data_IF_904035188843
#
_entry.id   IF_904035188843
#
_cell.length_a   1.000
_cell.length_b   1.000
_cell.length_c   1.000
_cell.angle_alpha   90.00
_cell.angle_beta   90.00
_cell.angle_gamma   90.00
#
_symmetry.space_group_name_H-M   'P 1'
#
loop_
_entity.id
_entity.type
_entity.pdbx_description
1 polymer ?
#
# COMPACT_ATOMS: atom_id res chain seq x y z
N UNK A 1 30.30 37.17 13.84
CA UNK A 1 30.46 37.16 12.22
C UNK A 1 30.82 36.03 12.29
N UNK A 2 29.69 35.45 11.52
CA UNK A 2 29.65 34.20 10.41
C UNK A 2 30.50 32.81 11.25
N UNK A 3 29.54 31.31 11.26
CA UNK A 3 29.40 30.44 10.41
C UNK A 3 28.15 29.88 10.09
N UNK A 4 27.40 30.07 9.21
CA UNK A 4 27.64 29.12 7.84
C UNK A 4 27.16 27.57 8.61
N UNK A 5 25.71 26.93 8.30
CA UNK A 5 25.38 25.82 8.33
C UNK A 5 25.45 24.80 6.79
N UNK A 6 26.10 23.84 7.65
CA UNK A 6 26.02 23.09 6.76
C UNK A 6 24.30 21.92 5.86
N UNK A 7 24.00 22.46 5.00
CA UNK A 7 23.36 22.24 4.08
C UNK A 7 23.30 20.23 4.13
N UNK A 8 22.46 19.56 4.28
CA UNK A 8 22.22 18.56 3.82
C UNK A 8 22.09 18.49 2.74
N UNK A 9 22.73 17.86 1.59
CA UNK A 9 22.57 17.39 0.25
C UNK A 9 21.49 16.30 -0.70
N UNK A 10 20.23 17.01 -0.74
CA UNK A 10 19.17 15.96 -0.89
C UNK A 10 20.12 15.31 -2.12
N UNK A 11 19.89 14.24 -2.57
CA UNK A 11 20.16 13.58 -3.65
C UNK A 11 18.93 14.07 -4.58
N UNK A 12 19.21 14.79 -5.75
CA UNK A 12 17.95 14.81 -6.85
C UNK A 12 18.27 13.67 -7.46
N UNK A 13 16.74 12.71 -7.46
CA UNK A 13 16.82 11.90 -8.94
C UNK A 13 15.92 12.44 -9.79
N UNK A 14 16.59 12.56 -11.01
CA UNK A 14 15.86 13.40 -11.71
C UNK A 14 14.63 12.58 -12.26
N UNK A 15 13.50 13.02 -12.32
CA UNK A 15 12.10 12.70 -12.77
C UNK A 15 12.81 12.62 -14.50
N UNK A 16 12.07 11.93 -15.18
CA UNK A 16 11.92 11.79 -16.57
C UNK A 16 10.87 12.28 -17.11
N UNK A 17 10.73 13.46 -17.95
CA UNK A 17 9.79 13.70 -18.84
C UNK A 17 8.73 12.57 -19.56
N UNK A 18 7.62 12.79 -19.71
CA UNK A 18 6.59 11.85 -20.20
C UNK A 18 6.57 12.12 -21.34
N UNK A 19 7.63 12.35 -22.19
CA UNK A 19 7.58 12.48 -23.64
C UNK A 19 7.79 11.72 -24.39
N UNK A 20 8.17 10.28 -23.54
CA UNK A 20 8.77 8.58 -24.00
C UNK A 20 7.48 7.93 -24.54
N UNK A 21 6.12 8.36 -24.04
CA UNK A 21 4.76 7.38 -24.13
C UNK A 21 4.50 7.54 -26.01
N UNK A 22 5.33 8.82 -26.38
CA UNK A 22 4.60 8.65 -28.00
C UNK A 22 5.47 8.23 -29.01
N UNK A 23 7.02 7.61 -28.21
CA UNK A 23 8.15 7.05 -29.14
C UNK A 23 7.86 5.33 -29.06
N UNK A 24 6.77 4.83 -28.50
CA UNK A 24 6.78 3.37 -28.79
C UNK A 24 5.92 3.06 -30.43
N UNK A 25 5.65 3.44 -30.83
CA UNK A 25 5.37 3.40 -32.48
C UNK A 25 6.53 3.25 -33.23
N UNK A 26 6.92 3.62 -33.15
CA UNK A 26 8.62 3.46 -33.97
C UNK A 26 9.82 3.66 -33.74
N UNK A 27 10.08 2.60 -34.76
CA UNK A 27 12.02 2.07 -34.84
C UNK A 27 12.96 1.75 -34.18
N UNK A 28 12.57 0.41 -35.06
CA UNK A 28 13.81 -0.25 -34.91
C UNK A 28 15.30 0.01 -34.74
N UNK A 29 16.25 -0.49 -33.71
CA UNK A 29 17.72 -0.67 -33.52
C UNK A 29 18.51 0.43 -33.91
N UNK A 30 19.47 1.29 -32.49
CA UNK A 30 20.60 1.00 -32.72
C UNK A 30 21.22 1.44 -31.26
N UNK A 31 22.40 0.84 -31.13
CA UNK A 31 23.54 0.62 -30.08
C UNK A 31 24.00 1.44 -28.75
N UNK A 32 24.42 0.88 -27.85
CA UNK A 32 24.21 1.98 -26.16
C UNK A 32 25.92 2.62 -26.20
N UNK A 33 26.02 3.69 -25.85
CA UNK A 33 27.60 4.25 -25.69
C UNK A 33 28.42 3.46 -24.85
N UNK A 34 29.39 2.84 -24.84
CA UNK A 34 30.57 2.46 -23.65
C UNK A 34 31.20 3.80 -22.78
N UNK A 35 31.31 3.51 -21.50
CA UNK A 35 31.83 4.43 -20.87
C UNK A 35 31.07 4.93 -19.47
N UNK A 36 30.79 4.67 -18.72
CA UNK A 36 29.68 4.33 -17.59
C UNK A 36 30.77 4.16 -16.20
N UNK A 37 31.37 4.96 -15.91
CA UNK A 37 32.26 4.38 -14.36
C UNK A 37 31.63 5.58 -13.20
N UNK A 38 30.89 4.88 -12.61
CA UNK A 38 30.24 5.48 -11.23
C UNK A 38 31.26 4.98 -9.80
N UNK A 39 31.28 6.14 -9.18
CA UNK A 39 32.43 6.58 -8.06
C UNK A 39 31.56 5.29 -7.02
N UNK A 40 33.01 4.78 -6.30
CA UNK A 40 33.06 4.07 -5.56
C UNK A 40 33.72 4.71 -4.67
N UNK A 41 33.36 4.57 -3.10
CA UNK A 41 33.88 5.16 -1.93
C UNK A 41 33.16 4.39 -0.75
N UNK A 42 34.11 4.39 0.00
CA UNK A 42 34.37 3.17 1.23
C UNK A 42 33.27 3.58 2.46
N UNK A 43 33.09 2.62 2.88
CA UNK A 43 32.60 3.19 4.31
C UNK A 43 33.49 2.53 5.84
N UNK A 44 33.84 4.22 6.06
CA UNK A 44 34.32 3.85 7.38
C UNK A 44 33.44 3.71 8.77
N UNK A 45 33.25 2.91 9.19
CA UNK A 45 32.59 2.78 10.75
C UNK A 45 32.98 3.29 11.63
N UNK A 46 32.70 5.01 12.69
CA UNK A 46 32.68 4.03 13.96
C UNK A 46 31.17 4.31 15.01
N UNK A 47 30.85 3.00 15.76
CA UNK A 47 30.38 3.50 17.36
C UNK A 47 30.70 4.17 18.02
N UNK A 48 30.18 4.87 18.77
CA UNK A 48 30.15 5.61 19.92
C UNK A 48 29.81 6.80 20.06
N UNK A 49 28.40 7.17 20.63
CA UNK A 49 28.58 8.19 22.06
C UNK A 49 27.09 8.49 22.20
N UNK A 50 26.77 8.04 23.57
CA UNK A 50 26.19 7.59 24.16
C UNK A 50 25.46 9.05 25.11
N UNK A 51 24.15 8.98 25.35
CA UNK A 51 23.69 9.55 27.17
C UNK A 51 23.43 11.15 26.64
N UNK A 52 22.88 12.05 26.77
CA UNK A 52 21.73 12.79 27.89
C UNK A 52 21.15 13.87 27.16
N UNK A 53 19.48 13.62 27.68
CA UNK A 53 18.84 15.03 28.32
C UNK A 53 17.49 14.50 28.10
N UNK A 54 17.12 13.88 29.41
CA UNK A 54 15.56 13.71 29.89
C UNK A 54 14.87 14.71 29.85
N UNK A 55 13.69 15.28 29.39
CA UNK A 55 12.55 16.17 30.31
C UNK A 55 11.29 15.72 30.23
N UNK A 56 11.22 14.89 31.59
CA UNK A 56 9.91 14.01 32.04
C UNK A 56 8.71 14.79 32.03
N UNK A 57 7.63 13.87 30.79
CA UNK A 57 6.54 14.10 31.09
C UNK A 57 5.94 12.24 32.03
N UNK A 58 5.33 12.54 32.86
CA UNK A 58 4.61 11.51 33.56
C UNK A 58 3.28 11.35 32.61
N UNK A 59 3.77 10.42 32.27
CA UNK A 59 2.77 8.91 31.50
C UNK A 59 2.40 8.24 32.62
N UNK A 60 1.00 8.18 32.78
CA UNK A 60 1.19 7.45 33.85
C UNK A 60 0.86 5.51 33.34
N UNK A 61 1.78 5.28 33.42
CA UNK A 61 2.38 3.46 32.39
C UNK A 61 1.47 2.62 33.20
N UNK A 62 0.42 2.22 32.11
CA UNK A 62 -0.28 1.14 32.69
C UNK A 62 0.66 -0.18 32.45
N UNK A 63 0.59 -1.23 33.32
CA UNK A 63 1.62 -1.93 33.33
C UNK A 63 1.18 -2.87 32.16
N UNK A 64 2.49 -4.19 32.27
CA UNK A 64 2.64 -4.77 30.50
C UNK A 64 1.94 -5.95 30.24
N UNK A 65 2.18 -6.77 28.89
CA UNK A 65 1.59 -7.17 28.48
C UNK A 65 0.85 -8.49 29.27
N UNK A 66 -0.08 -8.87 28.79
CA UNK A 66 -0.80 -10.41 28.65
C UNK A 66 -1.68 -10.85 27.60
N UNK A 67 -1.70 -12.52 27.21
CA UNK A 67 -2.17 -12.76 26.12
C UNK A 67 -3.98 -13.01 25.89
N UNK A 68 -3.66 -12.86 24.07
CA UNK A 68 -4.55 -12.82 23.23
C UNK A 68 -6.06 -13.48 23.89
N UNK A 69 -7.15 -12.92 23.06
CA UNK A 69 -8.29 -13.52 23.49
C UNK A 69 -9.88 -12.47 23.17
N UNK A 70 -9.94 -12.43 24.79
CA UNK A 70 -11.35 -11.91 24.58
C UNK A 70 -11.12 -10.02 24.52
N UNK A 71 -10.18 -9.57 24.52
CA UNK A 71 -10.29 -8.29 24.46
C UNK A 71 -10.57 -7.77 22.97
N UNK A 72 -9.00 -8.79 22.23
CA UNK A 72 -9.89 -8.90 20.73
C UNK A 72 -10.67 -8.69 20.26
N UNK A 73 -11.54 -9.80 20.80
CA UNK A 73 -12.97 -9.96 20.26
C UNK A 73 -13.69 -9.17 20.56
N UNK A 74 -13.67 -8.56 21.71
CA UNK A 74 -14.51 -7.06 22.47
C UNK A 74 -14.39 -5.59 21.94
N UNK A 75 -12.52 -5.68 21.15
CA UNK A 75 -12.57 -4.88 20.45
C UNK A 75 -13.10 -4.89 19.15
N UNK A 76 -13.10 -5.87 18.62
CA UNK A 76 -13.67 -6.09 17.48
C UNK A 76 -15.30 -5.80 17.10
N UNK A 77 -15.99 -6.59 18.10
CA UNK A 77 -17.32 -6.35 18.47
C UNK A 77 -18.24 -5.31 18.54
N UNK A 78 -17.45 -4.06 19.49
CA UNK A 78 -17.59 -2.69 19.24
C UNK A 78 -16.94 -2.36 18.00
N UNK A 79 -15.78 -2.99 17.19
CA UNK A 79 -15.67 -2.33 16.18
C UNK A 79 -17.04 -2.44 15.18
N UNK A 80 -17.34 -3.76 14.92
CA UNK A 80 -18.60 -3.73 14.75
C UNK A 80 -19.97 -2.98 14.92
N UNK A 81 -19.84 -2.74 16.19
CA UNK A 81 -21.31 -1.98 16.72
C UNK A 81 -20.71 -0.26 16.43
N UNK A 82 -19.90 -0.30 16.52
CA UNK A 82 -19.16 1.59 15.81
C UNK A 82 -19.59 1.73 14.44
N UNK A 83 -19.49 0.93 13.39
CA UNK A 83 -19.80 0.28 12.18
C UNK A 83 -20.90 0.64 12.06
N UNK A 84 -21.60 -0.24 12.44
CA UNK A 84 -23.51 -0.46 12.20
C UNK A 84 -24.01 0.91 12.74
N UNK A 85 -23.54 2.14 14.05
CA UNK A 85 -24.19 2.85 14.44
C UNK A 85 -23.02 4.17 13.93
N UNK A 86 -22.70 4.34 13.40
CA UNK A 86 -21.78 5.41 12.64
C UNK A 86 -21.54 6.97 13.54
N UNK A 87 -21.02 6.54 14.76
CA UNK A 87 -21.07 7.46 15.47
C UNK A 87 -20.28 8.63 14.92
N UNK A 88 -20.71 9.85 14.83
CA UNK A 88 -19.79 11.03 14.98
C UNK A 88 -18.50 11.18 15.55
N UNK A 89 -18.12 10.95 16.67
CA UNK A 89 -17.50 11.15 18.17
C UNK A 89 -17.52 9.78 18.08
N UNK A 90 -15.60 9.22 18.06
CA UNK A 90 -15.95 7.61 18.75
C UNK A 90 -15.11 7.60 19.87
N UNK A 91 -15.69 6.56 20.93
CA UNK A 91 -14.70 6.46 22.10
C UNK A 91 -13.13 5.87 21.88
N UNK A 92 -13.16 5.30 20.59
CA UNK A 92 -11.73 4.31 20.21
C UNK A 92 -11.36 5.01 18.77
N UNK A 93 -10.15 4.15 19.00
CA UNK A 93 -9.25 4.51 18.02
C UNK A 93 -9.49 3.68 17.03
N UNK A 94 -9.33 3.78 15.45
CA UNK A 94 -9.08 2.83 14.63
C UNK A 94 -8.67 1.46 14.73
N UNK A 95 -8.98 0.83 14.08
CA UNK A 95 -8.52 -0.57 14.27
C UNK A 95 -7.46 -0.97 13.17
N UNK A 96 -7.28 -0.60 12.33
CA UNK A 96 -6.49 -0.50 11.09
C UNK A 96 -5.48 0.93 10.43
N UNK A 97 -4.31 1.08 10.78
CA UNK A 97 -3.47 1.97 10.11
C UNK A 97 -3.24 1.50 8.79
N UNK A 98 -2.97 2.29 7.89
CA UNK A 98 -2.25 2.73 6.90
C UNK A 98 -1.27 3.33 6.90
N UNK A 99 0.14 2.69 6.77
CA UNK A 99 1.56 3.64 7.35
C UNK A 99 2.36 3.89 5.74
N UNK A 100 2.58 4.58 5.44
CA UNK A 100 3.19 5.02 4.43
C UNK A 100 4.73 5.37 5.00
N UNK A 101 5.72 4.76 4.69
CA UNK A 101 6.92 5.24 5.63
C UNK A 101 7.28 6.19 4.35
N UNK A 102 7.70 6.44 3.31
CA UNK A 102 7.85 7.20 2.30
C UNK A 102 7.01 7.73 0.86
N UNK A 103 7.26 8.33 0.56
CA UNK A 103 6.47 8.39 -1.30
C UNK A 103 7.75 8.61 -2.14
N UNK A 104 8.61 8.43 -2.14
CA UNK A 104 9.99 7.50 -2.40
C UNK A 104 9.64 6.63 -3.34
N UNK A 105 10.19 6.35 -4.67
CA UNK A 105 10.14 5.13 -5.33
C UNK A 105 10.92 4.63 -6.00
N UNK A 106 11.65 3.75 -7.30
CA UNK A 106 12.53 3.86 -7.38
C UNK A 106 11.83 3.31 -9.07
N UNK A 107 10.76 3.20 -9.40
CA UNK A 107 9.87 2.67 -10.39
C UNK A 107 9.34 3.97 -10.98
N UNK A 108 8.56 3.69 -12.31
CA UNK A 108 7.87 4.70 -13.04
C UNK A 108 6.49 4.40 -13.58
N UNK A 109 5.57 3.55 -12.95
CA UNK A 109 4.71 3.12 -13.61
C UNK A 109 3.95 3.84 -14.28
N UNK A 110 3.20 3.35 -14.73
CA UNK A 110 2.37 4.18 -16.16
C UNK A 110 0.80 4.04 -15.74
N UNK A 111 0.89 3.26 -14.68
CA UNK A 111 -0.78 3.31 -13.50
C UNK A 111 -0.78 4.20 -12.47
N UNK A 112 0.75 4.73 -12.17
CA UNK A 112 1.11 5.39 -10.43
C UNK A 112 0.59 6.86 -11.19
N UNK A 113 -0.59 7.74 -9.98
CA UNK A 113 0.00 8.74 -10.46
C UNK A 113 1.19 9.73 -9.32
N UNK A 114 1.80 9.28 -8.84
CA UNK A 114 2.97 9.27 -7.75
C UNK A 114 3.87 10.92 -8.55
N UNK A 115 4.12 10.99 -9.90
CA UNK A 115 4.36 11.84 -10.96
C UNK A 115 3.43 13.12 -10.54
N UNK A 116 2.40 12.97 -10.13
CA UNK A 116 1.34 13.96 -10.20
C UNK A 116 0.74 14.84 -8.80
N UNK A 117 1.49 13.67 -8.08
CA UNK A 117 0.69 14.01 -6.69
C UNK A 117 2.30 14.21 -5.48
N UNK A 118 3.39 14.00 -5.77
CA UNK A 118 5.00 14.04 -5.04
C UNK A 118 5.50 14.92 -5.58
N UNK A 119 5.74 16.23 -5.57
CA UNK A 119 6.28 16.97 -6.21
C UNK A 119 7.75 16.85 -5.63
N UNK A 120 7.93 16.55 -3.89
CA UNK A 120 9.29 16.30 -3.71
C UNK A 120 9.01 15.29 -2.67
N UNK A 121 9.78 14.37 -2.48
CA UNK A 121 9.86 12.98 -1.83
C UNK A 121 9.70 13.48 -0.21
N UNK A 122 8.59 12.28 0.52
CA UNK A 122 9.11 13.35 2.22
C UNK A 122 9.65 11.36 2.87
N UNK A 123 9.90 11.86 3.87
CA UNK A 123 10.46 9.90 4.58
C UNK A 123 9.54 10.04 6.10
N UNK A 124 8.78 9.47 6.35
CA UNK A 124 8.32 9.42 7.66
C UNK A 124 9.25 9.71 8.96
N UNK A 125 9.33 10.66 9.94
CA UNK A 125 9.92 10.85 10.92
C UNK A 125 9.67 9.80 11.84
N UNK A 126 11.02 9.09 12.69
CA UNK A 126 10.90 8.09 13.71
C UNK A 126 9.69 8.37 14.82
N UNK A 127 9.60 10.30 14.81
CA UNK A 127 8.68 10.35 16.28
C UNK A 127 7.45 10.44 15.73
N UNK A 128 7.39 10.73 14.26
CA UNK A 128 5.46 10.86 13.81
C UNK A 128 5.56 9.40 14.04
N UNK A 129 5.74 8.17 13.53
CA UNK A 129 4.81 6.92 13.28
C UNK A 129 4.58 6.11 14.91
N UNK A 130 5.85 5.96 15.74
CA UNK A 130 5.98 6.22 17.10
C UNK A 130 5.19 6.30 17.77
N UNK A 131 5.21 7.48 17.50
CA UNK A 131 3.60 8.45 18.70
C UNK A 131 2.20 8.14 18.10
N UNK A 132 1.95 7.64 17.08
CA UNK A 132 0.54 7.11 15.81
C UNK A 132 0.86 5.94 16.43
N UNK A 133 1.64 5.17 16.79
CA UNK A 133 1.79 3.74 17.06
C UNK A 133 1.48 3.37 18.21
N UNK A 134 2.15 4.31 19.43
CA UNK A 134 1.68 4.23 20.48
C UNK A 134 0.44 4.77 21.43
N UNK A 135 0.06 5.44 20.65
CA UNK A 135 -1.37 6.10 21.14
C UNK A 135 -2.10 5.31 20.76
N UNK A 136 -2.62 5.08 19.56
CA UNK A 136 -3.60 4.19 18.53
C UNK A 136 -3.84 2.40 19.38
N UNK A 137 -2.53 2.08 18.72
CA UNK A 137 -2.41 0.88 19.20
C UNK A 137 -3.36 0.03 18.30
N UNK A 138 -2.48 0.30 17.12
CA UNK A 138 -3.53 -0.49 15.33
C UNK A 138 -3.27 -2.31 16.44
N UNK A 139 -4.96 -2.82 15.33
CA UNK A 139 -4.54 -4.43 15.64
C UNK A 139 -4.25 -5.00 14.30
N UNK A 140 -3.68 -4.14 13.23
CA UNK A 140 -3.42 -4.18 12.23
C UNK A 140 -2.83 -2.84 10.66
N UNK A 141 -1.28 -3.02 10.60
CA UNK A 141 -0.73 -2.01 9.87
C UNK A 141 -0.49 -2.76 8.41
N UNK A 142 -1.01 -1.67 7.97
CA UNK A 142 -0.31 -2.11 6.32
C UNK A 142 0.63 -0.96 6.39
N UNK A 143 1.93 -1.57 5.97
CA UNK A 143 2.76 -0.35 5.71
C UNK A 143 2.76 -0.43 3.71
N UNK A 144 2.03 0.50 3.49
CA UNK A 144 2.25 0.96 1.81
C UNK A 144 1.95 2.45 1.34
N UNK A 145 1.89 2.44 0.56
CA UNK A 145 1.94 3.96 -0.22
C UNK A 145 1.97 4.06 -1.21
N UNK A 146 1.77 5.32 -1.86
CA UNK A 146 2.76 5.62 -3.81
C UNK A 146 4.04 5.50 -3.32
N UNK A 147 4.81 5.50 -2.77
CA UNK A 147 6.17 5.12 -2.23
C UNK A 147 6.36 3.51 -1.95
N UNK A 148 7.88 3.40 -2.55
CA UNK A 148 8.37 1.94 -2.33
C UNK A 148 9.01 1.84 -0.83
N UNK A 149 8.43 0.84 0.24
CA UNK A 149 8.58 0.42 1.12
C UNK A 149 10.21 0.92 1.94
N UNK A 150 10.65 0.07 1.20
CA UNK A 150 11.92 -0.65 1.44
C UNK A 150 13.07 0.37 1.05
N UNK A 151 12.46 1.69 0.68
CA UNK A 151 13.31 2.81 0.65
C UNK A 151 13.66 3.34 2.07
N UNK A 152 12.69 3.44 2.92
CA UNK A 152 13.07 4.20 4.56
C UNK A 152 13.97 3.22 4.88
N UNK A 153 14.93 3.82 5.45
CA UNK A 153 16.02 3.34 5.87
C UNK A 153 15.68 2.19 7.48
N UNK A 154 14.54 2.90 8.23
CA UNK A 154 14.39 2.35 9.36
C UNK A 154 12.83 1.00 8.99
N UNK A 155 12.49 0.87 7.66
CA UNK A 155 11.16 -0.18 7.17
C UNK A 155 11.25 -1.17 8.49
N UNK A 156 12.51 -1.97 8.68
CA UNK A 156 12.37 -2.89 9.40
C UNK A 156 12.24 -2.73 11.11
N UNK A 157 12.39 -2.02 11.20
CA UNK A 157 12.42 -1.59 12.75
C UNK A 157 10.76 -0.52 12.89
N UNK A 158 10.06 0.00 12.13
CA UNK A 158 8.60 0.33 12.10
C UNK A 158 7.73 -0.92 12.25
N UNK A 159 8.52 -2.19 11.33
CA UNK A 159 7.41 -3.12 11.37
C UNK A 159 8.14 -3.92 12.57
N UNK A 160 9.38 -3.87 13.27
CA UNK A 160 9.65 -5.08 14.41
C UNK A 160 8.81 -4.07 15.83
N UNK A 161 8.92 -2.91 15.35
CA UNK A 161 8.41 -2.26 16.08
C UNK A 161 6.48 -2.49 16.75
N UNK A 162 6.12 -2.30 15.64
CA UNK A 162 4.40 -2.27 15.28
C UNK A 162 4.50 -3.67 15.70
N UNK A 163 5.79 -4.81 15.69
CA UNK A 163 5.08 -5.92 15.72
C UNK A 163 4.90 -6.55 17.74
N UNK A 164 6.33 -5.63 18.32
CA UNK A 164 6.36 -5.09 19.46
C UNK A 164 5.01 -4.74 20.84
N UNK A 165 4.27 -3.86 19.81
CA UNK A 165 2.98 -3.28 20.03
C UNK A 165 1.80 -4.44 19.58
N UNK A 166 2.12 -5.32 18.90
CA UNK A 166 1.04 -6.66 18.89
C UNK A 166 -0.39 -6.16 17.90
N UNK A 167 0.14 -5.76 17.14
CA UNK A 167 -0.16 -5.11 16.32
C UNK A 167 0.23 -6.31 15.18
N UNK A 168 -0.46 -7.31 13.97
CA UNK A 168 -0.61 -7.35 12.66
C UNK A 168 0.42 -6.93 11.83
N UNK A 169 1.62 -7.36 10.94
CA UNK A 169 1.85 -6.04 9.85
C UNK A 169 1.95 -7.27 8.59
N UNK A 170 1.48 -5.95 7.84
CA UNK A 170 1.08 -6.37 6.28
C UNK A 170 1.88 -5.52 5.23
N UNK A 171 2.79 -5.52 4.21
CA UNK A 171 3.41 -5.01 3.47
C UNK A 171 3.27 -5.10 2.39
N UNK A 172 3.49 -3.88 1.70
CA UNK A 172 3.39 -3.78 -0.28
C UNK A 172 4.23 -3.42 -0.80
N UNK A 173 4.78 -4.05 -1.31
CA UNK A 173 6.04 -3.57 -2.25
C UNK A 173 6.54 -3.92 -3.89
N UNK A 174 6.82 -3.03 -4.43
CA UNK A 174 7.86 -3.17 -5.81
C UNK A 174 8.47 -4.60 -6.17
N UNK A 175 8.78 -4.50 -4.83
CA UNK A 175 9.99 -5.77 -3.84
C UNK A 175 11.16 -5.91 -5.01
N UNK A 176 11.81 -4.49 -5.70
CA UNK A 176 12.96 -4.38 -6.21
C UNK A 176 14.11 -4.33 -5.67
N UNK A 177 14.23 -3.51 -4.42
CA UNK A 177 14.92 -2.67 -3.66
C UNK A 177 15.53 -3.62 -2.24
N UNK A 178 15.35 -4.92 -1.70
CA UNK A 178 15.43 -5.57 -0.65
C UNK A 178 16.71 -5.58 -0.06
N UNK A 179 17.77 -5.48 -0.97
CA UNK A 179 19.02 -5.08 -0.56
C UNK A 179 19.89 -6.37 0.12
N UNK A 180 19.38 -7.88 -0.58
CA UNK A 180 20.17 -9.23 0.06
C UNK A 180 19.53 -9.31 1.31
N UNK A 181 18.95 -8.71 1.73
CA UNK A 181 18.34 -9.34 3.54
C UNK A 181 17.25 -9.88 3.30
N UNK A 182 17.40 -10.74 2.65
CA UNK A 182 15.54 -11.56 2.56
C UNK A 182 15.50 -12.31 3.88
N UNK A 183 16.74 -12.94 4.39
CA UNK A 183 16.62 -13.63 6.07
C UNK A 183 15.84 -12.29 7.10
N UNK A 184 16.38 -10.99 7.05
CA UNK A 184 16.06 -10.33 7.84
C UNK A 184 14.55 -10.06 7.53
N UNK A 185 14.25 -10.13 6.18
CA UNK A 185 12.58 -9.35 6.37
C UNK A 185 11.93 -11.19 6.57
N UNK A 186 12.53 -11.88 6.71
CA UNK A 186 11.71 -13.45 6.72
C UNK A 186 11.34 -13.14 8.49
N UNK A 187 12.63 -12.78 9.32
CA UNK A 187 12.83 -12.60 10.64
C UNK A 187 12.08 -11.45 11.53
N UNK A 188 11.51 -9.81 10.72
CA UNK A 188 11.33 -8.83 11.24
C UNK A 188 9.70 -8.88 11.57
N UNK A 189 9.23 -10.16 11.01
CA UNK A 189 7.67 -10.22 12.01
C UNK A 189 6.80 -9.66 10.44
N UNK A 190 7.02 -9.21 9.05
CA UNK A 190 5.84 -9.35 8.36
C UNK A 190 4.92 -10.34 7.95
N UNK A 191 3.95 -10.12 8.34
CA UNK A 191 2.66 -11.65 8.71
C UNK A 191 2.34 -11.60 6.72
N UNK A 192 2.14 -10.72 6.25
CA UNK A 192 1.85 -10.80 4.48
C UNK A 192 2.78 -9.73 3.94
N UNK A 193 3.27 -10.31 2.52
CA UNK A 193 4.02 -9.59 1.66
C UNK A 193 3.56 -9.55 0.79
N UNK A 194 3.09 -8.44 0.20
CA UNK A 194 2.29 -8.34 -1.24
C UNK A 194 2.83 -7.50 -1.95
N UNK A 195 3.72 -8.73 -3.43
CA UNK A 195 3.85 -8.38 -4.09
C UNK A 195 3.26 -7.67 -5.51
N UNK A 196 4.00 -6.48 -5.69
CA UNK A 196 3.46 -5.75 -6.74
C UNK A 196 3.88 -6.18 -8.14
N UNK A 197 3.38 -7.07 -9.11
CA UNK A 197 4.29 -7.89 -9.94
C UNK A 197 3.63 -7.47 -11.07
N UNK A 198 2.22 -7.14 -11.29
CA UNK A 198 1.88 -6.56 -12.80
C UNK A 198 2.09 -7.07 -14.05
N UNK A 199 2.70 -8.63 -14.16
CA UNK A 199 2.97 -8.71 -15.51
C UNK A 199 3.82 -10.34 -14.95
N UNK A 200 3.63 -11.11 -16.22
CA UNK A 200 4.11 -12.50 -15.80
C UNK A 200 5.25 -12.60 -17.13
N UNK A 201 5.86 -11.48 -17.41
CA UNK A 201 7.06 -11.82 -18.71
C UNK A 201 7.91 -10.40 -18.47
N UNK A 202 8.86 -10.24 -18.83
CA UNK A 202 9.81 -9.00 -18.55
C UNK A 202 8.99 -7.72 -19.57
N UNK A 203 8.72 -8.12 -20.79
CA UNK A 203 8.18 -7.25 -21.38
C UNK A 203 6.90 -6.58 -21.33
N UNK A 204 6.24 -6.88 -21.23
CA UNK A 204 4.72 -6.38 -20.08
C UNK A 204 5.45 -5.87 -19.13
N UNK A 205 6.01 -6.44 -18.16
CA UNK A 205 6.36 -5.57 -16.79
C UNK A 205 7.01 -4.49 -17.27
N UNK A 206 8.30 -4.49 -17.92
CA UNK A 206 9.04 -3.34 -18.18
C UNK A 206 7.97 -1.94 -18.94
N UNK A 207 7.09 -2.33 -20.11
CA UNK A 207 5.87 -1.60 -20.69
C UNK A 207 5.16 -0.64 -19.19
N UNK A 208 4.89 -2.02 -18.10
CA UNK A 208 3.80 -1.06 -16.87
C UNK A 208 4.69 -0.61 -15.82
N UNK A 209 5.84 -1.01 -15.92
CA UNK A 209 6.84 -0.42 -14.25
C UNK A 209 7.95 0.89 -14.90
N UNK A 210 8.13 0.60 -15.86
CA UNK A 210 9.24 1.20 -16.38
C UNK A 210 10.46 0.84 -16.38
N UNK A 211 10.90 -0.60 -16.14
CA UNK A 211 11.98 -0.53 -15.33
C UNK A 211 12.39 -2.46 -15.81
N UNK A 212 13.56 -3.14 -16.18
CA UNK A 212 13.84 -4.15 -16.42
C UNK A 212 14.17 -5.13 -15.09
N UNK A 213 13.20 -5.14 -13.79
CA UNK A 213 12.97 -5.89 -12.83
C UNK A 213 12.48 -7.03 -12.59
N UNK A 214 11.78 -7.46 -13.63
CA UNK A 214 10.88 -8.61 -13.35
C UNK A 214 11.18 -9.83 -12.49
N UNK A 215 13.05 -10.29 -13.22
CA UNK A 215 13.46 -11.34 -13.07
C UNK A 215 14.10 -11.44 -11.58
N UNK A 216 14.44 -10.27 -11.27
CA UNK A 216 15.16 -9.77 -10.45
C UNK A 216 13.63 -10.15 -8.70
N UNK A 217 12.72 -9.57 -8.97
CA UNK A 217 11.75 -9.66 -8.38
C UNK A 217 11.37 -11.35 -8.32
N UNK A 218 11.41 -12.06 -9.36
CA UNK A 218 10.97 -13.69 -9.42
C UNK A 218 12.25 -14.45 -8.51
N UNK A 219 13.52 -13.89 -8.58
CA UNK A 219 14.54 -14.42 -8.20
C UNK A 219 14.22 -14.12 -6.05
N UNK A 220 13.74 -12.91 -5.67
CA UNK A 220 13.83 -12.20 -4.65
C UNK A 220 12.86 -13.14 -3.91
N UNK A 221 11.63 -13.44 -4.82
CA UNK A 221 10.73 -13.95 -3.99
C UNK A 221 10.84 -16.11 -3.54
N UNK A 222 11.59 -16.34 -4.93
CA UNK A 222 12.27 -17.95 -4.60
C UNK A 222 13.17 -17.49 -3.30
N UNK A 223 14.45 -16.68 -3.16
CA UNK A 223 14.71 -16.67 -2.00
C UNK A 223 14.29 -16.37 -0.93
N UNK A 224 13.00 -15.64 -0.59
CA UNK A 224 12.37 -15.42 0.62
C UNK A 224 11.54 -16.62 0.89
N UNK A 225 11.08 -17.30 0.22
CA UNK A 225 10.63 -19.21 0.27
C UNK A 225 11.65 -19.57 0.47
N UNK A 226 13.12 -19.69 -0.18
CA UNK A 226 14.24 -20.55 0.66
C UNK A 226 14.13 -20.30 2.40
N UNK A 227 14.69 -19.02 2.62
CA UNK A 227 14.48 -18.35 3.99
C UNK A 227 13.52 -19.03 5.10
N UNK A 228 12.54 -18.68 4.42
CA UNK A 228 11.08 -19.47 5.41
C UNK A 228 11.29 -20.81 5.39
N UNK A 229 11.69 -21.79 4.49
CA UNK A 229 12.27 -23.08 4.79
C UNK A 229 13.13 -23.33 5.57
N UNK A 230 14.28 -22.78 5.51
CA UNK A 230 15.67 -22.98 6.14
C UNK A 230 15.17 -22.57 7.50
N UNK A 231 14.23 -21.48 8.00
CA UNK A 231 13.74 -20.63 9.24
C UNK A 231 13.11 -21.51 10.22
N UNK A 232 12.06 -22.60 9.13
CA UNK A 232 11.07 -22.91 9.79
C UNK A 232 9.46 -22.38 9.84
N UNK A 233 9.64 -20.95 9.34
CA UNK A 233 8.64 -19.81 9.18
C UNK A 233 7.25 -19.89 8.24
N UNK A 234 6.29 -20.42 8.86
CA UNK A 234 5.22 -19.49 7.95
C UNK A 234 5.17 -18.44 7.56
N UNK A 235 5.76 -17.35 8.19
CA UNK A 235 5.30 -15.91 7.63
C UNK A 235 7.02 -15.38 6.54
N UNK A 236 7.22 -14.18 6.12
CA UNK A 236 5.76 -13.71 5.71
C UNK A 236 4.81 -14.48 4.50
N UNK A 237 3.93 -14.31 4.57
CA UNK A 237 2.61 -14.89 3.42
C UNK A 237 2.99 -14.28 2.22
N UNK A 238 3.23 -14.69 0.91
CA UNK A 238 3.45 -13.81 0.04
C UNK A 238 2.25 -14.19 -0.90
N UNK A 239 1.78 -12.86 -1.36
CA UNK A 239 0.85 -12.47 -2.50
C UNK A 239 1.17 -11.64 -3.11
N UNK A 240 0.76 -11.79 -4.72
CA UNK A 240 0.89 -11.17 -5.59
C UNK A 240 -0.84 -10.18 -5.79
N UNK A 241 -0.12 -8.86 -5.64
CA UNK A 241 -1.25 -7.65 -5.90
C UNK A 241 -0.81 -7.05 -7.39
N UNK A 242 -1.63 -7.45 -8.35
CA UNK A 242 -1.89 -7.33 -9.67
C UNK A 242 -2.93 -6.43 -10.38
N UNK A 243 -2.37 -5.47 -10.51
CA UNK A 243 -3.48 -4.06 -11.01
C UNK A 243 -3.46 -3.83 -12.69
N UNK A 244 -5.13 -4.54 -12.52
CA UNK A 244 -5.68 -5.27 -13.37
C UNK A 244 -5.86 -4.14 -14.52
N UNK A 245 -5.24 -4.03 -15.85
CA UNK A 245 -5.46 -3.00 -16.90
C UNK A 245 -5.42 -3.63 -18.07
N UNK A 246 -5.57 -3.10 -18.80
CA UNK A 246 -5.13 -3.13 -20.45
C UNK A 246 -4.09 -4.14 -21.19
N UNK A 247 -2.86 -3.80 -20.56
CA UNK A 247 -1.72 -4.41 -20.51
C UNK A 247 -1.51 -5.59 -20.69
N UNK A 248 -2.08 -5.58 -19.37
CA UNK A 248 -2.30 -7.25 -18.23
C UNK A 248 -3.30 -8.25 -18.39
N UNK A 249 -4.67 -7.95 -18.35
CA UNK A 249 -5.58 -8.21 -18.29
C UNK A 249 -5.77 -9.77 -18.89
N UNK A 250 -4.71 -10.01 -20.07
CA UNK A 250 -5.02 -11.42 -20.87
C UNK A 250 -4.10 -12.52 -19.80
N UNK A 251 -3.06 -11.89 -18.98
CA UNK A 251 -1.97 -12.53 -18.26
C UNK A 251 -2.52 -13.19 -17.14
N UNK A 252 -4.00 -12.86 -16.43
CA UNK A 252 -4.96 -13.34 -15.59
C UNK A 252 -4.74 -14.74 -15.12
N UNK A 253 -4.60 -15.75 -15.75
CA UNK A 253 -4.55 -17.14 -16.01
C UNK A 253 -3.41 -17.60 -16.09
N UNK A 254 -2.15 -17.04 -16.55
CA UNK A 254 -0.60 -17.23 -16.47
C UNK A 254 -0.21 -16.36 -15.21
N UNK A 255 -0.87 -15.25 -14.58
CA UNK A 255 -0.53 -15.31 -13.01
C UNK A 255 -0.57 -16.30 -12.11
N UNK A 256 -1.85 -17.34 -12.24
CA UNK A 256 -1.74 -18.30 -11.85
C UNK A 256 -0.92 -19.57 -11.62
N UNK A 257 -0.30 -19.72 -13.06
CA UNK A 257 0.80 -20.69 -13.36
C UNK A 257 2.07 -20.39 -12.04
N UNK A 258 2.71 -18.52 -12.55
CA UNK A 258 3.23 -18.02 -11.72
C UNK A 258 3.31 -18.03 -10.49
N UNK A 259 2.01 -17.99 -9.69
CA UNK A 259 1.97 -17.75 -8.58
C UNK A 259 2.08 -19.64 -8.17
N UNK A 260 1.83 -20.55 -8.50
CA UNK A 260 1.70 -21.68 -8.56
C UNK A 260 3.74 -21.94 -8.53
N UNK A 261 4.05 -21.67 -9.68
CA UNK A 261 5.58 -22.19 -9.61
C UNK A 261 6.23 -21.44 -8.83
N UNK A 262 6.42 -20.26 -8.37
CA UNK A 262 6.66 -19.37 -7.51
C UNK A 262 6.57 -19.65 -5.69
N UNK A 263 5.37 -21.02 -5.45
CA UNK A 263 5.03 -21.03 -4.42
C UNK A 263 4.23 -19.87 -3.44
N UNK A 264 3.95 -18.99 -4.14
CA UNK A 264 3.15 -17.70 -3.52
C UNK A 264 1.50 -17.84 -2.86
N UNK A 265 1.43 -17.83 -2.03
CA UNK A 265 0.22 -18.17 -1.26
C UNK A 265 -1.26 -17.74 -1.63
N UNK A 266 -1.04 -16.52 -2.74
CA UNK A 266 -2.19 -15.60 -2.97
C UNK A 266 -1.99 -14.83 -4.40
N UNK A 267 -3.18 -14.28 -4.41
CA UNK A 267 -3.23 -13.37 -5.97
C UNK A 267 -4.24 -12.69 -5.16
N UNK A 268 -4.17 -10.90 -5.59
CA UNK A 268 -5.28 -9.90 -5.55
C UNK A 268 -5.36 -9.31 -6.32
N UNK A 269 -6.09 -9.27 -7.75
CA UNK A 269 -6.61 -8.67 -8.08
C UNK A 269 -7.14 -7.06 -8.19
N UNK A 270 -6.77 -6.41 -8.15
CA UNK A 270 -6.89 -5.30 -8.33
C UNK A 270 -7.31 -4.19 -8.97
N UNK A 271 -8.69 -3.31 -9.06
CA UNK A 271 -8.68 -2.54 -9.72
C UNK A 271 -8.16 -1.36 -9.65
N UNK A 272 -7.89 -0.21 -10.99
CA UNK A 272 -7.38 0.71 -10.68
C UNK A 272 -7.96 2.18 -10.43
N UNK A 273 -7.82 3.01 -9.75
CA UNK A 273 -8.32 4.20 -9.40
C UNK A 273 -7.41 5.03 -10.17
N UNK A 274 -8.53 5.98 -11.30
CA UNK A 274 -8.62 6.75 -12.07
C UNK A 274 -8.39 8.76 -11.63
N UNK A 275 -8.56 8.83 -10.58
CA UNK A 275 -9.48 9.81 -9.75
C UNK A 275 -7.74 10.52 -10.06
N UNK A 276 -7.80 11.85 -10.59
CA UNK A 276 -6.75 13.27 -10.86
C UNK A 276 -5.79 11.95 -11.92
N UNK A 277 -5.97 11.23 -12.84
CA UNK A 277 -5.71 10.70 -13.80
C UNK A 277 -6.24 10.01 -14.37
N UNK A 278 -7.40 11.02 -15.06
CA UNK A 278 -8.36 10.78 -16.05
C UNK A 278 -8.16 10.79 -17.84
N UNK A 279 -6.78 11.36 -17.88
CA UNK A 279 -6.48 11.73 -19.09
C UNK A 279 -5.97 9.80 -19.78
N UNK A 280 -5.34 9.64 -18.53
CA UNK A 280 -4.40 8.39 -18.54
C UNK A 280 -5.39 6.68 -18.63
N UNK A 281 -6.68 7.02 -18.58
CA UNK A 281 -7.90 5.93 -18.18
C UNK A 281 -8.30 5.54 -19.52
N UNK A 282 -8.24 5.69 -20.58
CA UNK A 282 -8.47 5.29 -21.82
C UNK A 282 -7.57 4.56 -22.56
N UNK A 283 -6.09 5.08 -22.15
CA UNK A 283 -4.57 4.20 -22.62
C UNK A 283 -4.15 3.07 -21.40
N UNK A 284 -5.16 2.92 -20.20
CA UNK A 284 -5.51 1.86 -19.48
C UNK A 284 -6.27 0.85 -19.26
N UNK A 285 -7.65 1.40 -19.65
CA UNK A 285 -8.46 0.40 -20.10
C UNK A 285 -9.31 0.21 -21.91
N UNK A 286 -8.98 0.74 -22.58
CA UNK A 286 -9.66 1.03 -23.73
C UNK A 286 -10.20 0.74 -24.84
N UNK A 287 -9.54 -1.19 -24.60
CA UNK A 287 -9.66 -1.98 -25.63
C UNK A 287 -9.86 -3.32 -25.12
N UNK A 288 -9.94 -3.39 -23.54
CA UNK A 288 -10.88 -4.55 -22.94
C UNK A 288 -11.95 -5.23 -23.17
N UNK A 289 -12.38 -6.44 -23.51
CA UNK A 289 -13.70 -6.85 -23.30
C UNK A 289 -13.94 -7.19 -21.75
N UNK A 290 -15.57 -7.15 -22.20
CA UNK A 290 -16.02 -7.73 -20.89
C UNK A 290 -15.84 -8.94 -20.56
N UNK A 291 -16.54 -9.66 -21.90
CA UNK A 291 -16.98 -11.15 -22.21
C UNK A 291 -15.11 -11.57 -21.59
N UNK A 292 -14.09 -11.03 -22.44
CA UNK A 292 -13.19 -12.18 -22.37
C UNK A 292 -12.45 -11.88 -20.92
N UNK A 293 -12.81 -10.58 -20.23
CA UNK A 293 -12.16 -10.72 -18.75
C UNK A 293 -13.07 -11.14 -17.83
N UNK A 294 -14.14 -11.42 -18.05
CA UNK A 294 -15.05 -12.55 -17.19
C UNK A 294 -14.84 -14.19 -17.33
N UNK A 295 -14.19 -14.28 -19.02
CA UNK A 295 -13.97 -15.72 -18.85
C UNK A 295 -12.42 -15.93 -18.44
N UNK A 296 -11.45 -14.90 -18.35
CA UNK A 296 -10.54 -15.36 -17.89
C UNK A 296 -10.57 -15.22 -16.53
N UNK A 297 -11.04 -14.41 -15.70
CA UNK A 297 -11.75 -14.67 -14.12
C UNK A 297 -12.27 -16.32 -13.99
N UNK A 298 -13.20 -16.44 -14.48
CA UNK A 298 -13.49 -17.62 -14.30
C UNK A 298 -12.39 -18.87 -14.23
N UNK A 299 -11.34 -18.79 -15.36
CA UNK A 299 -10.67 -19.86 -15.33
C UNK A 299 -9.42 -19.29 -14.38
N UNK A 300 -9.01 -18.50 -14.38
CA UNK A 300 -8.64 -18.15 -12.62
C UNK A 300 -8.51 -18.80 -11.70
N UNK A 301 -10.01 -18.69 -11.27
CA UNK A 301 -10.71 -18.60 -10.33
C UNK A 301 -10.58 -20.46 -10.10
N UNK A 302 -10.99 -21.30 -11.28
CA UNK A 302 -10.88 -22.78 -11.47
C UNK A 302 -9.61 -23.16 -11.09
N UNK A 303 -8.69 -22.87 -11.63
CA UNK A 303 -7.07 -22.94 -11.30
C UNK A 303 -6.68 -22.36 -10.03
N UNK A 304 -7.08 -21.38 -9.84
CA UNK A 304 -6.35 -21.28 -8.22
C UNK A 304 -6.85 -22.06 -7.32
N UNK A 305 -8.25 -22.61 -7.14
CA UNK A 305 -8.81 -23.44 -6.52
C UNK A 305 -8.14 -24.95 -6.59
N UNK A 306 -7.48 -25.05 -8.10
CA UNK A 306 -6.88 -26.57 -7.51
C UNK A 306 -5.47 -26.63 -7.39
N UNK A 307 -5.00 -25.47 -7.20
CA UNK A 307 -4.02 -25.11 -6.78
C UNK A 307 -3.40 -25.00 -5.48
N UNK A 308 -4.96 -24.70 -4.89
CA UNK A 308 -5.16 -23.99 -3.16
C UNK A 308 -4.62 -22.68 -3.16
N UNK A 309 -4.75 -22.05 -4.57
CA UNK A 309 -3.94 -20.57 -4.37
C UNK A 309 -5.16 -19.68 -3.55
N UNK A 310 -4.89 -18.83 -2.79
CA UNK A 310 -6.28 -17.89 -2.16
C UNK A 310 -5.99 -16.70 -3.25
N UNK A 311 -7.49 -16.48 -3.76
CA UNK A 311 -7.78 -15.10 -4.85
C UNK A 311 -8.92 -14.13 -3.71
N UNK A 312 -9.37 -13.12 -4.59
CA UNK A 312 -10.21 -12.43 -4.55
C UNK A 312 -11.44 -12.73 -5.51
N UNK A 313 -11.06 -13.45 -6.29
CA UNK A 313 -12.02 -13.34 -7.11
C UNK A 313 -13.41 -13.98 -7.45
N UNK A 314 -13.81 -14.05 -5.97
CA UNK A 314 -15.32 -14.41 -5.70
C UNK A 314 -16.35 -13.27 -5.13
N UNK A 315 -14.86 -12.23 -4.97
CA UNK A 315 -15.52 -10.36 -4.88
C UNK A 315 -15.70 -10.39 -6.57
N UNK A 316 -14.77 -10.44 -7.70
CA UNK A 316 -15.18 -10.16 -8.42
C UNK A 316 -16.37 -10.26 -9.23
N UNK A 317 -16.61 -12.17 -9.10
CA UNK A 317 -18.06 -12.80 -9.56
C UNK A 317 -19.02 -12.05 -9.09
N UNK A 318 -19.11 -11.33 -7.71
CA UNK A 318 -20.35 -10.75 -7.42
C UNK A 318 -20.45 -9.62 -7.39
N UNK A 319 -19.16 -8.80 -7.72
CA UNK A 319 -19.82 -7.02 -7.74
C UNK A 319 -18.57 -7.04 -9.36
N UNK A 320 -18.89 -7.68 -10.16
CA UNK A 320 -17.92 -7.64 -11.33
C UNK A 320 -18.58 -6.43 -12.05
N UNK A 321 -19.96 -5.95 -12.51
CA UNK A 321 -20.36 -4.60 -13.14
C UNK A 321 -20.32 -3.49 -11.96
N UNK A 322 -19.69 -3.55 -11.01
CA UNK A 322 -19.39 -2.61 -10.12
C UNK A 322 -17.52 -2.15 -10.40
N UNK A 323 -16.89 -3.33 -10.72
CA UNK A 323 -15.84 -2.98 -11.10
C UNK A 323 -15.86 -2.75 -12.64
N UNK A 324 -16.50 -3.18 -13.65
CA UNK A 324 -16.37 -2.66 -14.63
C UNK A 324 -16.74 -1.27 -14.62
N UNK A 325 -17.79 -0.74 -14.32
CA UNK A 325 -17.90 0.46 -13.77
C UNK A 325 -17.37 1.40 -13.83
N UNK A 326 -16.18 0.85 -13.31
CA UNK A 326 -14.80 1.93 -12.60
C UNK A 326 -13.75 1.95 -14.18
N UNK A 327 -13.61 1.05 -15.04
CA UNK A 327 -13.04 1.50 -16.38
C UNK A 327 -13.85 1.70 -17.38
N UNK A 328 -15.40 1.94 -17.01
CA UNK A 328 -16.07 3.18 -18.21
C UNK A 328 -15.62 4.76 -17.93
N UNK A 329 -15.78 5.26 -18.99
CA UNK A 329 -16.10 6.93 -19.19
C UNK A 329 -16.62 7.74 -17.67
N UNK A 330 -16.28 8.93 -17.85
CA UNK A 330 -16.69 9.37 -16.49
C UNK A 330 -18.34 9.48 -16.86
N UNK A 331 -19.02 10.02 -18.00
CA UNK A 331 -20.33 10.37 -18.80
C UNK A 331 -21.11 8.97 -18.24
N UNK A 332 -20.53 7.48 -18.50
CA UNK A 332 -20.73 6.64 -18.56
C UNK A 332 -20.72 6.08 -17.03
N UNK A 333 -20.19 6.20 -16.34
CA UNK A 333 -19.77 5.96 -14.84
C UNK A 333 -21.11 6.52 -14.33
N UNK A 334 -21.37 4.95 -13.65
CA UNK A 334 -22.71 5.15 -12.39
C UNK A 334 -22.08 5.51 -11.19
N UNK A 335 -22.90 6.59 -10.55
CA UNK A 335 -22.51 6.66 -9.20
C UNK A 335 -22.86 6.11 -8.09
N UNK A 336 -22.04 5.77 -6.88
CA UNK A 336 -22.47 5.20 -5.90
C UNK A 336 -22.77 5.56 -4.80
N UNK A 337 -23.53 4.39 -4.53
CA UNK A 337 -24.78 5.04 -3.55
C UNK A 337 -24.62 4.24 -2.48
N UNK A 338 -23.47 3.05 -2.18
CA UNK A 338 -23.13 2.30 -1.40
C UNK A 338 -22.27 2.71 0.14
N UNK A 339 -23.07 2.37 1.74
CA UNK A 339 -22.70 3.02 2.32
C UNK A 339 -20.65 2.85 2.99
N UNK A 340 -20.36 4.20 2.99
CA UNK A 340 -18.66 3.82 3.44
C UNK A 340 -18.73 3.41 4.87
N UNK A 341 -17.97 2.82 5.44
CA UNK A 341 -17.45 2.58 6.51
C UNK A 341 -15.66 2.84 7.36
N UNK A 342 -14.58 3.42 5.89
CA UNK A 342 -13.60 3.64 6.52
C UNK A 342 -12.60 4.63 7.69
N UNK A 343 -13.43 5.72 7.60
CA UNK A 343 -13.55 6.92 8.77
C UNK A 343 -14.17 6.10 9.94
N UNK A 344 -14.03 5.04 10.21
CA UNK A 344 -14.84 4.46 11.62
C UNK A 344 -13.65 3.59 12.02
N UNK A 345 -13.12 2.96 10.76
CA UNK A 345 -12.23 1.91 11.57
C UNK A 345 -11.17 1.41 11.24
N UNK A 346 -10.48 2.59 9.98
CA UNK A 346 -9.34 2.88 9.23
C UNK A 346 -8.32 4.09 9.37
N UNK A 347 -7.57 4.46 9.51
CA UNK A 347 -6.88 5.58 9.28
C UNK A 347 -5.39 5.39 8.16
N UNK A 348 -4.79 6.71 7.61
CA UNK A 348 -3.64 6.41 6.87
C UNK A 348 -2.84 7.72 7.54
N UNK A 349 -1.41 7.29 7.66
CA UNK A 349 -0.79 8.59 7.95
C UNK A 349 0.45 8.26 7.22
N UNK A 350 0.42 9.65 6.70
CA UNK A 350 1.43 9.71 5.40
C UNK A 350 2.59 9.74 5.79
N UNK A 351 3.76 9.76 4.40
CA UNK A 351 5.26 10.04 4.79
C UNK A 351 5.49 11.76 5.00
N UNK A 352 4.67 12.13 4.46
CA UNK A 352 4.43 13.72 5.09
C UNK A 352 4.00 14.23 6.05
N UNK A 353 3.50 13.40 7.27
CA UNK A 353 2.86 13.38 8.76
C UNK A 353 1.67 13.64 8.54
N UNK A 354 0.88 14.15 7.59
CA UNK A 354 -0.33 14.08 7.17
C UNK A 354 -1.59 13.05 7.41
N UNK A 355 -2.56 12.97 8.44
CA UNK A 355 -3.31 11.99 8.91
C UNK A 355 -4.16 12.09 7.55
N UNK A 356 -5.23 11.37 7.22
CA UNK A 356 -6.12 10.72 5.92
C UNK A 356 -7.32 10.01 6.29
N UNK A 357 -8.39 9.83 6.20
CA UNK A 357 -9.47 8.82 6.60
C UNK A 357 -9.76 7.39 6.29
N UNK A 358 -9.19 7.53 5.01
CA UNK A 358 -8.88 6.13 4.26
C UNK A 358 -7.76 5.72 2.81
N UNK A 359 -7.85 4.95 2.46
CA UNK A 359 -6.52 4.36 2.09
C UNK A 359 -7.27 4.72 0.57
N UNK A 360 -7.99 5.75 0.25
CA UNK A 360 -8.28 6.04 -1.00
C UNK A 360 -8.17 7.45 -1.40
N UNK A 361 -8.15 8.34 -0.73
CA UNK A 361 -7.97 10.20 -0.46
C UNK A 361 -6.56 10.64 -0.99
N UNK A 362 -5.64 9.67 -0.58
CA UNK A 362 -4.11 9.79 -0.68
C UNK A 362 -3.76 10.17 -2.00
N UNK A 363 -4.68 9.77 -2.76
CA UNK A 363 -4.29 9.32 -4.42
C UNK A 363 -4.92 10.25 -5.00
N UNK A 364 -5.43 11.48 -4.83
CA UNK A 364 -6.23 12.48 -5.13
C UNK A 364 -5.38 13.95 -4.37
N UNK A 365 -5.03 14.70 -5.08
CA UNK A 365 -3.79 15.91 -4.74
C UNK A 365 -5.29 16.62 -3.95
N UNK A 366 -4.18 16.64 -2.76
CA UNK A 366 -4.89 18.02 -1.80
C UNK A 366 -5.58 17.58 -0.53
N UNK A 367 -6.63 16.24 -1.43
CA UNK A 367 -7.64 15.76 -0.52
C UNK A 367 -7.39 15.18 0.51
N UNK A 368 -8.19 15.19 2.11
CA UNK A 368 -8.50 14.42 2.63
C UNK A 368 -7.02 14.64 4.22
N UNK A 369 -6.81 15.44 3.92
CA UNK A 369 -5.22 16.68 4.84
C UNK A 369 -6.73 16.41 6.26
N UNK A 370 -6.86 15.40 7.48
CA UNK A 370 -7.55 15.57 8.68
C UNK A 370 -6.47 16.84 10.07
N UNK A 371 -5.27 16.27 9.63
CA UNK A 371 -4.69 16.73 11.01
C UNK A 371 -3.20 16.40 10.38
N UNK A 372 -2.27 16.97 11.16
CA UNK A 372 -1.01 16.94 11.24
C UNK A 372 -0.20 16.16 12.03
N UNK A 373 0.60 15.36 12.50
CA UNK A 373 0.74 14.94 13.14
C UNK A 373 2.26 15.35 14.08
N UNK A 374 3.14 16.59 13.62
CA UNK A 374 3.66 17.32 13.84
C UNK A 374 3.24 18.67 14.78
N UNK A 375 1.95 18.87 14.67
CA UNK A 375 1.34 19.88 15.52
C UNK A 375 0.10 19.58 16.41
N UNK A 376 -0.31 18.15 16.15
CA UNK A 376 -1.82 17.69 16.99
C UNK A 376 -1.48 15.96 17.19
N UNK A 377 -1.73 16.10 18.19
CA UNK A 377 -1.63 14.62 18.96
C UNK A 377 -2.56 13.98 18.05
N UNK A 378 -2.93 12.41 17.96
CA UNK A 378 -3.62 11.92 17.53
C UNK A 378 -5.16 11.76 17.44
N UNK A 379 -5.32 12.02 19.21
CA UNK A 379 -6.22 12.15 19.50
C UNK A 379 -7.46 13.16 18.90
N UNK A 380 -6.75 14.95 18.93
CA UNK A 380 -7.10 15.76 18.56
C UNK A 380 -7.58 15.27 17.19
N UNK A 381 -6.83 14.92 16.29
CA UNK A 381 -7.13 14.80 14.83
C UNK A 381 -8.26 14.15 14.99
N UNK A 382 -8.02 12.71 15.16
CA UNK A 382 -8.95 11.50 14.78
C UNK A 382 -10.57 11.74 15.72
N UNK A 383 -11.04 12.89 16.50
CA UNK A 383 -11.84 13.65 16.71
C UNK A 383 -12.23 14.97 16.54
N UNK A 384 -11.30 15.48 15.75
CA UNK A 384 -11.12 16.92 15.18
C UNK A 384 -12.66 16.88 14.30
N UNK A 385 -12.83 18.44 14.18
CA UNK A 385 -14.14 18.81 13.43
C UNK A 385 -13.57 18.19 11.80
N UNK A 386 -12.26 18.15 11.06
CA UNK A 386 -12.83 17.59 9.65
C UNK A 386 -13.40 16.16 9.83
N UNK A 387 -13.14 15.18 10.72
CA UNK A 387 -13.17 13.72 10.16
C UNK A 387 -15.01 14.07 11.18
N UNK A 388 -15.54 14.69 12.15
CA UNK A 388 -16.82 14.96 12.08
C UNK A 388 -17.60 15.51 10.97
N UNK A 389 -16.79 16.36 10.32
CA UNK A 389 -17.80 17.28 8.94
C UNK A 389 -17.65 16.01 8.28
N UNK A 390 -16.68 15.39 7.75
CA UNK A 390 -16.74 13.81 7.10
C UNK A 390 -17.53 12.62 7.44
N UNK A 391 -17.72 12.19 8.77
CA UNK A 391 -18.32 11.32 9.16
C UNK A 391 -19.97 11.96 9.14
N UNK A 392 -20.27 12.82 9.31
CA UNK A 392 -21.56 13.86 9.42
C UNK A 392 -22.18 12.69 7.87
N UNK A 393 -21.52 14.01 6.87
CA UNK A 393 -21.61 14.14 5.48
C UNK A 393 -22.16 12.47 4.80
N UNK A 394 -21.19 11.50 4.99
CA UNK A 394 -21.10 10.24 5.04
C UNK A 394 -22.21 9.32 5.46
N UNK A 395 -23.00 9.99 6.85
CA UNK A 395 -23.66 8.90 7.78
C UNK A 395 -25.11 9.36 6.97
N UNK A 396 -25.42 10.69 6.44
CA UNK A 396 -26.53 10.97 5.50
C UNK A 396 -26.27 10.67 4.28
N UNK A 397 -25.18 9.69 3.57
CA UNK A 397 -24.67 8.75 2.20
C UNK A 397 -25.06 10.16 1.34
N UNK A 398 -23.89 11.01 1.61
CA UNK A 398 -23.23 12.21 1.08
C UNK A 398 -21.92 11.24 0.69
N UNK A 399 -21.22 11.94 -0.66
CA UNK A 399 -20.26 11.83 -0.82
C UNK A 399 -19.18 13.48 -1.15
N UNK A 400 -18.53 13.66 -0.28
CA UNK A 400 -18.47 14.52 -0.11
C UNK A 400 -17.34 15.42 -0.81
N UNK A 401 -16.41 14.48 -1.20
CA UNK A 401 -14.68 14.68 -2.32
C UNK A 401 -15.06 14.08 -3.66
N UNK A 402 -14.06 14.63 -4.28
CA UNK A 402 -14.23 13.96 -5.60
C UNK A 402 -13.68 12.69 -5.47
N UNK A 403 -12.56 12.15 -4.55
CA UNK A 403 -12.43 10.70 -4.60
C UNK A 403 -13.44 9.64 -3.82
N UNK A 404 -14.48 10.11 -2.90
CA UNK A 404 -15.64 9.96 -2.71
C UNK A 404 -16.60 9.44 -3.60
N UNK A 405 -17.22 10.43 -4.65
CA UNK A 405 -17.97 10.18 -5.82
C UNK A 405 -17.85 9.51 -6.97
N UNK A 406 -16.46 9.13 -7.15
CA UNK A 406 -15.70 7.55 -7.57
C UNK A 406 -15.45 6.22 -6.79
N UNK A 407 -15.21 6.44 -5.83
CA UNK A 407 -14.94 5.75 -5.22
C UNK A 407 -16.19 4.06 -5.21
N UNK A 408 -15.75 3.03 -4.98
CA UNK A 408 -16.33 1.76 -4.20
C UNK A 408 -15.76 1.97 -3.01
N UNK A 409 -16.73 1.66 -1.83
CA UNK A 409 -16.12 1.56 -0.52
C UNK A 409 -16.22 0.01 -0.16
N UNK A 410 -15.64 -0.37 0.40
CA UNK A 410 -15.63 -1.59 1.04
C UNK A 410 -16.93 -1.96 1.63
N UNK A 411 -18.15 -2.95 1.37
CA UNK A 411 -19.29 -2.90 2.23
C UNK A 411 -18.64 -3.74 3.67
N UNK A 412 -19.56 -4.37 4.54
CA UNK A 412 -19.24 -4.99 5.51
C UNK A 412 -18.57 -6.44 4.85
N UNK A 413 -19.82 -6.70 4.42
CA UNK A 413 -19.06 -8.35 3.95
C UNK A 413 -17.54 -8.05 3.47
N UNK A 414 -17.24 -7.17 2.67
CA UNK A 414 -15.88 -7.26 2.08
C UNK A 414 -14.40 -6.84 3.66
N UNK A 415 -14.85 -6.19 4.06
CA UNK A 415 -14.46 -5.70 5.48
C UNK A 415 -14.22 -7.21 6.29
N UNK A 416 -14.94 -7.94 6.31
CA UNK A 416 -15.61 -9.02 7.15
C UNK A 416 -14.53 -10.08 6.19
N UNK A 417 -14.76 -10.24 5.11
CA UNK A 417 -14.29 -11.44 4.35
C UNK A 417 -13.24 -10.92 3.91
N UNK A 418 -12.12 -10.05 3.46
CA UNK A 418 -11.14 -9.96 3.08
C UNK A 418 -10.12 -10.24 3.87
N UNK A 419 -10.65 -10.21 5.45
CA UNK A 419 -10.14 -10.16 6.80
C UNK A 419 -9.47 -11.38 7.14
N UNK A 420 -10.92 -12.89 6.27
CA UNK A 420 -10.79 -14.04 6.73
C UNK A 420 -10.00 -14.92 5.44
N UNK A 421 -9.56 -14.25 4.74
CA UNK A 421 -9.48 -15.31 2.53
C UNK A 421 -7.98 -14.35 2.91
N UNK A 422 -7.75 -13.07 2.97
CA UNK A 422 -6.33 -12.80 2.36
C UNK A 422 -5.62 -12.05 3.28
N UNK A 423 -5.33 -12.13 4.90
CA UNK A 423 -4.60 -11.80 5.94
C UNK A 423 -4.46 -12.88 6.71
N UNK A 424 -3.41 -13.84 7.01
CA UNK A 424 -3.03 -14.60 7.84
C UNK A 424 -3.41 -14.93 9.08
#
# INVERSE_FOLDING_TARGET
MHQAGEKQELVEIPLLPMTQLKAYTGLTGQSIPEGWKGPVNELENPNRAAVTAGLAMRTKVRPALEPLGMKKLWRFARGLLTMLRRPIVLKDYPIHLQLESTDACNLNCTTCSRDILVDKASLLKTEYWRAVIDEMRPTNINVSGIGEPFLHPEIYEIITYAKSRGAGVNCATNFTRIRDNHRKLVECGIDQLKVSIDATDPDTFRLIRGEDSWQEIVDNIREVNRWKKELGSTTPSVRFNFALQRFNYLQCVDLVELAKELSVDGIYYQFLSYVDMEDRKGILTGDMSKEKLLDLINESDRRAREYGIQTNLDMWHRDFELFWNRMLSLDEFDANHKNCYMPWISTWLGADGWVRPCPIMPWTRDEGRMGHIGTQTFAEIWNGDKYRELREALARGERPTRSCKTCYPQDLYNIVSIKSKLLP
#
